data_IF_876346190795
#
_entry.id   IF_876346190795
#
_cell.length_a   1.000
_cell.length_b   1.000
_cell.length_c   1.000
_cell.angle_alpha   90.00
_cell.angle_beta   90.00
_cell.angle_gamma   90.00
#
_symmetry.space_group_name_H-M   'P 1'
#
loop_
_entity.id
_entity.type
_entity.pdbx_description
1 polymer ?
#
# COMPACT_ATOMS: atom_id res chain seq x y z
N UNK A 1 3.35 -8.35 -8.34
CA UNK A 1 2.28 -8.04 -8.16
C UNK A 1 1.28 -7.60 -9.68
N UNK A 2 0.16 -8.02 -10.37
CA UNK A 2 -0.08 -7.73 -11.30
C UNK A 2 -1.29 -6.91 -11.14
N UNK A 3 -2.27 -6.18 -12.47
CA UNK A 3 -3.34 -5.79 -12.36
C UNK A 3 -4.58 -6.40 -11.85
N UNK A 4 -5.36 -7.86 -11.97
CA UNK A 4 -5.73 -8.19 -11.33
C UNK A 4 -5.68 -8.66 -9.86
N UNK A 5 -4.69 -9.17 -9.41
CA UNK A 5 -4.11 -9.28 -8.03
C UNK A 5 -4.25 -8.03 -7.14
N UNK A 6 -3.69 -7.26 -8.08
CA UNK A 6 -3.88 -5.54 -7.16
C UNK A 6 -5.41 -5.13 -7.30
N UNK A 7 -6.04 -4.93 -8.59
CA UNK A 7 -7.63 -5.14 -8.17
C UNK A 7 -8.43 -5.75 -7.66
N UNK A 8 -8.40 -6.72 -7.41
CA UNK A 8 -9.02 -7.95 -6.22
C UNK A 8 -8.95 -7.79 -4.57
N UNK A 9 -7.51 -7.21 -4.40
CA UNK A 9 -7.16 -6.83 -3.12
C UNK A 9 -7.66 -5.76 -2.78
N UNK A 10 -7.33 -4.40 -3.63
CA UNK A 10 -8.07 -3.01 -3.58
C UNK A 10 -9.67 -3.53 -3.39
N UNK A 11 -10.29 -4.82 -3.83
CA UNK A 11 -11.64 -4.25 -3.55
C UNK A 11 -11.70 -4.88 -2.52
N UNK A 12 -11.50 -5.76 -2.20
CA UNK A 12 -11.25 -6.50 -0.58
C UNK A 12 -11.51 -5.52 0.48
N UNK A 13 -10.25 -4.56 0.54
CA UNK A 13 -10.14 -3.62 1.30
C UNK A 13 -11.36 -2.50 1.44
N UNK A 14 -11.38 -2.29 0.22
CA UNK A 14 -12.43 -1.13 -0.62
C UNK A 14 -13.12 -1.59 0.33
N UNK A 15 -14.63 -2.56 0.41
CA UNK A 15 -15.55 -3.30 1.17
C UNK A 15 -15.67 -3.17 2.43
N UNK A 16 -14.89 -2.90 3.29
CA UNK A 16 -14.42 -2.90 4.47
C UNK A 16 -14.99 -1.34 4.69
N UNK A 17 -15.87 -2.32 6.17
CA UNK A 17 -16.41 -0.61 7.09
C UNK A 17 -15.57 -0.48 7.67
N UNK A 18 -14.54 -0.47 8.16
CA UNK A 18 -13.00 -0.07 8.66
C UNK A 18 -12.69 1.01 7.92
N UNK A 19 -13.84 2.36 7.73
CA UNK A 19 -13.06 3.71 7.14
C UNK A 19 -11.70 4.08 7.98
N UNK A 20 -11.56 3.99 9.06
CA UNK A 20 -10.04 4.81 9.58
C UNK A 20 -9.21 3.73 9.16
N UNK A 21 -9.34 2.50 9.36
CA UNK A 21 -7.97 1.52 9.24
C UNK A 21 -7.64 2.13 7.27
N UNK A 22 -8.76 2.07 6.55
CA UNK A 22 -8.71 1.85 5.13
C UNK A 22 -8.37 3.26 4.47
N UNK A 23 -8.74 4.46 5.11
CA UNK A 23 -7.86 5.79 4.91
C UNK A 23 -6.80 5.59 5.38
N UNK A 24 -6.18 4.99 5.94
CA UNK A 24 -4.96 5.07 6.77
C UNK A 24 -4.01 4.23 5.87
N UNK A 25 -4.38 3.30 5.31
CA UNK A 25 -3.80 2.44 4.43
C UNK A 25 -3.37 2.98 3.20
N UNK A 26 -4.36 3.47 2.37
CA UNK A 26 -4.36 4.51 1.27
C UNK A 26 -3.75 5.59 1.25
N UNK A 27 -3.70 6.32 2.47
CA UNK A 27 -2.73 7.31 2.46
C UNK A 27 -1.46 7.04 2.20
N UNK A 28 -1.21 6.03 3.49
CA UNK A 28 0.28 5.21 3.23
C UNK A 28 0.76 4.63 2.10
N UNK A 29 0.19 4.07 1.17
CA UNK A 29 -0.05 3.83 0.02
C UNK A 29 0.72 4.81 -1.50
N UNK A 30 -0.07 5.91 -0.63
CA UNK A 30 0.20 7.18 -1.79
C UNK A 30 1.16 7.79 -1.56
N UNK A 31 1.37 7.58 0.11
CA UNK A 31 2.80 8.92 0.24
C UNK A 31 4.31 7.63 -0.02
N UNK A 32 3.82 5.98 0.06
CA UNK A 32 5.22 5.30 -0.44
C UNK A 32 5.26 5.25 -2.29
N UNK A 33 4.29 5.49 -3.19
CA UNK A 33 4.11 5.40 -4.35
C UNK A 33 5.10 6.66 -5.27
N UNK A 34 4.52 8.09 -4.44
CA UNK A 34 4.97 9.35 -4.73
C UNK A 34 6.14 9.47 -4.54
N UNK A 35 6.95 8.71 -2.87
CA UNK A 35 8.43 8.41 -2.90
C UNK A 35 8.98 7.62 -3.72
N UNK A 36 8.27 6.66 -4.53
CA UNK A 36 9.18 5.85 -5.25
C UNK A 36 9.05 6.61 -6.35
N UNK A 37 8.23 7.28 -6.98
CA UNK A 37 8.44 7.91 -8.23
C UNK A 37 9.61 8.96 -8.45
N UNK A 38 9.94 10.07 -6.97
CA UNK A 38 10.68 10.80 -6.87
C UNK A 38 12.04 10.14 -6.89
N UNK A 39 12.15 9.24 -5.83
CA UNK A 39 13.13 8.62 -5.87
C UNK A 39 13.77 8.08 -7.62
N UNK A 40 12.89 7.49 -8.37
CA UNK A 40 13.23 7.23 -9.86
C UNK A 40 13.68 8.21 -10.79
N UNK A 41 12.94 9.47 -10.11
CA UNK A 41 13.20 11.18 -10.98
C UNK A 41 14.92 11.38 -10.46
N UNK A 42 15.21 11.11 -9.29
CA UNK A 42 16.55 11.86 -8.28
C UNK A 42 17.75 11.67 -8.87
N UNK A 43 18.66 12.35 -8.36
CA UNK A 43 19.93 11.86 -9.19
C UNK A 43 20.48 10.60 -8.29
N UNK A 44 21.62 9.61 -8.19
CA UNK A 44 22.51 8.92 -7.58
C UNK A 44 22.72 9.12 -5.64
N UNK A 45 23.42 10.37 -5.82
CA UNK A 45 23.20 11.13 -4.30
C UNK A 45 22.10 11.85 -3.82
N UNK A 46 20.88 11.92 -4.79
CA UNK A 46 19.58 12.62 -4.05
C UNK A 46 18.80 11.41 -3.33
N UNK A 47 19.28 9.90 -4.02
CA UNK A 47 18.16 8.56 -4.12
C UNK A 47 19.10 8.19 -2.76
N UNK A 48 20.32 7.85 -2.21
CA UNK A 48 20.96 7.77 -1.10
C UNK A 48 20.76 8.65 0.11
N UNK A 49 20.20 9.57 -0.18
CA UNK A 49 20.00 10.65 0.68
C UNK A 49 18.52 10.59 1.19
N UNK A 50 17.50 9.95 0.00
CA UNK A 50 15.99 9.70 0.32
C UNK A 50 16.04 7.80 1.08
N UNK A 51 17.05 7.30 0.79
CA UNK A 51 16.68 5.58 1.22
C UNK A 51 16.06 5.47 2.58
N UNK A 52 16.50 6.11 3.59
CA UNK A 52 16.27 6.00 5.10
C UNK A 52 14.68 6.14 5.18
N UNK A 53 14.19 7.61 4.42
CA UNK A 53 12.96 8.10 4.49
C UNK A 53 12.22 7.16 3.45
N UNK A 54 12.72 6.41 2.69
CA UNK A 54 12.04 5.79 1.61
C UNK A 54 11.34 4.10 2.16
N UNK A 55 12.38 3.46 3.15
CA UNK A 55 12.39 2.61 4.26
C UNK A 55 11.53 2.54 5.17
N UNK A 56 11.31 3.68 5.94
CA UNK A 56 10.21 4.17 6.98
C UNK A 56 8.94 4.31 5.96
N UNK A 57 8.77 4.58 5.12
CA UNK A 57 7.33 4.83 4.05
C UNK A 57 7.26 3.58 3.83
N UNK A 58 7.92 2.77 3.65
CA UNK A 58 7.16 1.27 3.01
C UNK A 58 7.26 0.62 4.54
N UNK A 59 8.02 0.39 5.49
CA UNK A 59 7.76 0.04 6.86
C UNK A 59 6.39 0.32 7.16
N UNK A 60 5.90 1.56 7.64
CA UNK A 60 4.74 2.41 7.34
C UNK A 60 3.34 1.66 7.06
N UNK A 61 3.92 1.39 5.56
CA UNK A 61 2.45 0.83 4.73
C UNK A 61 2.12 -0.12 5.25
N UNK A 62 3.44 -1.40 5.01
CA UNK A 62 3.73 -2.58 5.37
C UNK A 62 2.42 -2.76 7.04
N UNK A 63 2.86 -1.97 7.56
CA UNK A 63 2.00 -2.01 8.98
C UNK A 63 0.56 -1.58 8.92
N UNK A 64 0.26 -0.90 7.96
CA UNK A 64 -1.15 -0.50 7.66
C UNK A 64 -1.70 -1.40 7.35
N UNK A 65 -1.17 -2.20 6.50
CA UNK A 65 -1.46 -3.69 5.56
C UNK A 65 -1.58 -4.43 6.87
N UNK A 66 -0.62 -4.46 7.90
CA UNK A 66 -1.07 -5.81 8.85
C UNK A 66 -2.09 -5.67 10.03
N UNK A 67 -2.17 -4.03 10.21
CA UNK A 67 -3.71 -3.23 10.77
C UNK A 67 -4.29 -3.64 10.31
N UNK A 68 -4.67 -3.21 9.36
CA UNK A 68 -6.30 -3.66 8.29
C UNK A 68 -6.63 -5.09 8.32
N UNK A 69 -6.14 -5.90 8.52
CA UNK A 69 -5.87 -7.26 8.21
C UNK A 69 -6.61 -7.83 9.86
N UNK A 70 -5.71 -7.15 10.67
CA UNK A 70 -6.08 -7.62 12.32
C UNK A 70 -7.51 -6.96 12.47
N UNK A 71 -7.97 -5.77 11.97
CA UNK A 71 -8.96 -5.08 12.53
C UNK A 71 -10.39 -5.68 11.52
N UNK A 72 -9.74 -6.17 10.18
CA UNK A 72 -10.94 -7.08 9.71
C UNK A 72 -11.27 -8.20 10.68
N UNK A 73 -9.98 -9.03 10.98
CA UNK A 73 -10.19 -10.45 11.53
C UNK A 73 -11.03 -9.71 12.61
N UNK A 74 -10.92 -9.38 13.98
CA UNK A 74 -11.25 -9.01 15.22
C UNK A 74 -13.49 -8.44 14.72
N UNK A 75 -13.36 -7.52 13.62
CA UNK A 75 -14.52 -7.82 12.85
C UNK A 75 -15.03 -8.33 12.31
N UNK A 76 -14.75 -9.73 11.99
CA UNK A 76 -15.14 -10.64 11.17
C UNK A 76 -15.44 -10.78 9.87
N UNK A 77 -14.76 -9.80 9.87
CA UNK A 77 -14.55 -9.44 7.65
C UNK A 77 -13.97 -10.51 7.69
N UNK A 78 -13.78 -10.56 6.25
CA UNK A 78 -12.47 -11.30 5.53
C UNK A 78 -11.24 -10.41 4.83
N UNK A 79 -10.18 -11.19 5.72
CA UNK A 79 -8.54 -11.02 5.67
C UNK A 79 -7.73 -11.26 4.93
N UNK A 80 -8.85 -12.60 4.19
CA UNK A 80 -7.98 -12.85 3.11
C UNK A 80 -6.99 -12.53 2.32
N UNK A 81 -7.25 -11.51 1.95
CA UNK A 81 -6.70 -10.42 1.00
C UNK A 81 -4.92 -10.10 1.20
N UNK A 82 -4.70 -10.07 3.10
CA UNK A 82 -3.33 -10.23 3.38
C UNK A 82 -2.41 -11.14 3.16
N UNK A 83 -2.98 -12.42 3.03
CA UNK A 83 -2.56 -13.72 2.67
C UNK A 83 -2.11 -13.49 1.53
N UNK A 84 -2.70 -13.65 0.53
CA UNK A 84 -2.45 -13.54 -1.16
C UNK A 84 -1.80 -12.42 -1.15
N UNK A 85 -1.57 -11.38 -0.82
CA UNK A 85 -0.47 -10.43 -0.71
C UNK A 85 0.75 -10.70 -0.63
N UNK A 86 0.78 -11.16 0.38
CA UNK A 86 2.26 -12.29 1.02
C UNK A 86 3.03 -11.40 1.49
N UNK A 87 4.25 -11.50 1.87
CA UNK A 87 4.76 -11.17 3.17
C UNK A 87 6.41 -11.08 1.99
N UNK A 88 6.44 -10.85 0.60
CA UNK A 88 7.65 -10.32 -0.22
C UNK A 88 7.57 -8.55 -0.34
N UNK A 89 8.71 -7.96 0.69
CA UNK A 89 8.59 -6.82 0.34
C UNK A 89 8.21 -5.82 -0.90
N UNK A 90 8.65 -6.59 -1.99
CA UNK A 90 9.00 -6.29 -3.64
C UNK A 90 7.17 -6.03 -3.57
N UNK A 91 6.61 -6.90 -3.73
CA UNK A 91 5.34 -7.26 -4.09
C UNK A 91 4.37 -5.95 -3.55
N UNK A 92 4.96 -5.98 -1.94
CA UNK A 92 3.79 -4.81 -1.31
C UNK A 92 4.36 -3.71 -1.19
N UNK A 93 5.22 -3.22 -2.12
CA UNK A 93 5.98 -2.11 -2.40
C UNK A 93 4.81 -1.81 -3.99
N UNK A 94 4.98 -2.47 -4.57
CA UNK A 94 4.62 -2.71 -6.22
C UNK A 94 2.89 -2.14 -6.14
N UNK A 95 2.28 -2.84 -5.19
CA UNK A 95 0.98 -3.40 -4.92
C UNK A 95 0.37 -1.68 -4.06
N UNK A 96 1.40 -0.68 -2.99
CA UNK A 96 1.33 0.76 -3.06
C UNK A 96 1.08 1.68 -4.63
N UNK A 97 1.39 1.33 -5.56
CA UNK A 97 1.86 1.85 -6.38
C UNK A 97 0.88 1.46 -7.14
N UNK A 98 0.12 0.57 -7.36
CA UNK A 98 -1.52 0.07 -8.05
C UNK A 98 -2.43 0.63 -7.36
N UNK A 99 -2.41 1.12 -6.00
CA UNK A 99 -3.67 1.68 -5.35
C UNK A 99 -2.93 3.03 -5.52
N UNK A 100 -2.02 3.65 -5.68
CA UNK A 100 -1.87 5.21 -6.02
C UNK A 100 -2.29 5.03 -7.30
N UNK A 101 -2.17 4.24 -8.42
CA UNK A 101 -2.83 4.54 -9.26
C UNK A 101 -4.58 4.29 -9.44
N UNK A 102 -5.00 3.71 -8.85
CA UNK A 102 -6.37 2.93 -8.82
C UNK A 102 -6.91 4.20 -8.27
N UNK A 103 -6.49 4.58 -7.13
CA UNK A 103 -7.43 5.90 -6.43
C UNK A 103 -6.90 7.39 -7.39
N UNK A 104 -5.67 7.46 -7.98
CA UNK A 104 -5.60 8.38 -9.21
C UNK A 104 -6.87 8.46 -10.43
N UNK A 105 -7.24 7.26 -10.64
CA UNK A 105 -7.99 7.03 -11.88
C UNK A 105 -9.58 6.81 -11.27
N UNK A 106 -9.77 6.91 -9.96
CA UNK A 106 -11.01 6.83 -9.15
C UNK A 106 -11.72 8.39 -8.89
N UNK A 107 -10.57 9.10 -8.73
CA UNK A 107 -10.57 10.84 -8.32
C UNK A 107 -11.04 11.20 -9.66
N UNK A 108 -11.94 11.25 -10.63
CA UNK A 108 -12.47 11.96 -11.40
C UNK A 108 -13.38 12.70 -11.48
#
# INVERSE_FOLDING_TARGET
MDWEKATRIAHAIGRSRLLVFRMTLFRKAADYAHMRVEWQLSTPEERLAMDPARTEAHDTFIEACDMMARCMEDEKEDFSWREELGKDRKEIGDFACYLHLILGLVAR
#
